data_IF_481168769777
#
_entry.id   IF_481168769777
#
_cell.length_a   1.000
_cell.length_b   1.000
_cell.length_c   1.000
_cell.angle_alpha   90.00
_cell.angle_beta   90.00
_cell.angle_gamma   90.00
#
_symmetry.space_group_name_H-M   'P 1'
#
loop_
_entity.id
_entity.type
_entity.pdbx_description
1 polymer ?
#
# COMPACT_ATOMS: atom_id res chain seq x y z
N UNK A 1 -3.30 -11.08 -1.99
CA UNK A 1 -3.68 -9.78 -2.99
C UNK A 1 -2.84 -8.73 -2.94
N UNK A 2 -2.88 -7.23 -1.55
CA UNK A 2 -1.51 -6.24 -1.54
C UNK A 2 -0.58 -6.81 -1.06
N UNK A 3 -0.29 -7.88 0.19
CA UNK A 3 0.93 -8.28 0.90
C UNK A 3 1.48 -9.39 -0.28
N UNK A 4 0.46 -9.98 -0.90
CA UNK A 4 1.07 -10.97 -2.01
C UNK A 4 1.99 -10.28 -3.20
N UNK A 5 1.64 -9.26 -3.09
CA UNK A 5 1.43 -8.53 -4.72
C UNK A 5 3.23 -7.90 -4.13
N UNK A 6 3.52 -7.16 -3.22
CA UNK A 6 4.47 -6.82 -2.10
C UNK A 6 5.52 -8.14 -2.38
N UNK A 7 5.57 -8.94 -2.00
CA UNK A 7 6.06 -10.02 -1.67
C UNK A 7 6.26 -10.56 -2.90
N UNK A 8 5.79 -10.81 -4.17
CA UNK A 8 5.83 -11.62 -5.24
C UNK A 8 6.85 -10.22 -6.29
N UNK A 9 6.81 -8.90 -5.88
CA UNK A 9 7.98 -8.01 -6.15
C UNK A 9 9.51 -8.09 -5.36
N UNK A 10 8.62 -8.48 -4.14
CA UNK A 10 10.12 -8.85 -3.69
C UNK A 10 11.09 -10.49 -4.60
N UNK A 11 10.29 -11.39 -4.70
CA UNK A 11 10.88 -12.33 -5.18
C UNK A 11 11.01 -11.49 -6.90
N UNK A 12 10.88 -10.94 -7.35
CA UNK A 12 11.16 -10.26 -8.87
C UNK A 12 12.57 -9.54 -8.93
N UNK A 13 12.62 -9.33 -7.13
CA UNK A 13 14.00 -8.79 -6.86
C UNK A 13 15.18 -9.44 -6.79
N UNK A 14 15.01 -10.52 -6.60
CA UNK A 14 15.70 -11.99 -6.01
C UNK A 14 15.49 -12.45 -4.69
N UNK A 15 14.76 -11.86 -4.15
CA UNK A 15 14.55 -12.44 -2.25
C UNK A 15 13.70 -14.18 -2.38
N UNK A 16 13.95 -14.19 -1.37
CA UNK A 16 13.40 -15.20 -1.57
C UNK A 16 11.70 -15.10 -0.72
N UNK A 17 10.96 -16.78 -0.98
CA UNK A 17 9.70 -15.94 -1.19
C UNK A 17 9.08 -16.02 1.02
N UNK A 18 10.18 -16.78 1.27
CA UNK A 18 9.81 -16.71 2.50
C UNK A 18 10.41 -15.02 3.13
N UNK A 19 11.56 -15.20 2.86
CA UNK A 19 11.76 -13.17 3.31
C UNK A 19 10.62 -12.25 2.54
N UNK A 20 10.31 -12.39 1.53
CA UNK A 20 9.82 -11.37 0.77
C UNK A 20 8.09 -11.21 1.71
N UNK A 21 7.60 -12.32 1.66
CA UNK A 21 6.31 -12.28 2.58
C UNK A 21 6.82 -11.61 4.56
N UNK A 22 7.89 -12.02 5.13
CA UNK A 22 7.89 -11.39 6.05
C UNK A 22 8.12 -9.60 6.41
N UNK A 23 8.95 -9.38 4.85
CA UNK A 23 8.98 -8.60 4.86
C UNK A 23 7.64 -7.27 4.48
N UNK A 24 7.31 -8.16 3.47
CA UNK A 24 5.69 -7.06 3.43
C UNK A 24 4.96 -7.31 4.35
N UNK A 25 4.53 -8.15 5.29
CA UNK A 25 3.95 -8.21 6.23
C UNK A 25 4.45 -7.42 7.68
N UNK A 26 5.83 -6.75 7.87
CA UNK A 26 6.12 -5.76 8.82
C UNK A 26 6.31 -4.72 8.28
N UNK A 27 6.08 -4.43 6.75
CA UNK A 27 6.46 -2.94 6.10
C UNK A 27 4.91 -2.60 6.26
N UNK A 28 4.26 -3.39 6.02
CA UNK A 28 2.54 -2.95 6.26
C UNK A 28 2.16 -2.81 7.60
N UNK A 29 2.63 -3.51 8.20
CA UNK A 29 1.99 -3.22 10.13
C UNK A 29 3.27 -2.22 10.41
N UNK A 30 3.85 -2.01 9.90
CA UNK A 30 4.91 -0.87 10.69
C UNK A 30 4.04 0.39 9.80
N UNK A 31 3.70 0.76 8.68
CA UNK A 31 3.00 2.35 7.91
C UNK A 31 1.54 2.05 8.87
N UNK A 32 1.05 1.05 8.72
CA UNK A 32 -0.25 1.25 9.65
C UNK A 32 0.06 1.43 11.37
N UNK A 33 0.67 1.25 11.90
CA UNK A 33 1.14 1.56 12.87
C UNK A 33 1.28 2.92 13.09
N UNK A 34 2.46 3.89 12.47
CA UNK A 34 2.82 4.87 12.07
C UNK A 34 1.75 5.71 12.40
N UNK A 35 0.28 5.43 11.56
CA UNK A 35 -0.51 6.11 11.14
C UNK A 35 -1.35 6.30 12.42
N UNK A 36 -1.62 5.33 13.15
CA UNK A 36 -2.56 5.29 14.38
C UNK A 36 -1.71 6.54 15.55
N UNK A 37 -0.11 5.66 15.66
CA UNK A 37 0.51 5.81 16.69
C UNK A 37 0.92 7.54 16.99
N UNK A 38 1.26 8.06 15.65
CA UNK A 38 1.17 9.73 15.31
C UNK A 38 0.50 10.60 14.83
N UNK A 39 -0.77 9.93 14.59
CA UNK A 39 -1.83 10.53 13.90
C UNK A 39 -1.87 11.89 13.20
N UNK A 40 -0.65 11.81 12.06
CA UNK A 40 0.00 12.37 11.34
C UNK A 40 -1.14 12.22 10.14
N UNK A 41 -1.35 12.88 9.14
CA UNK A 41 -1.98 12.72 8.22
C UNK A 41 -1.21 11.68 7.26
N UNK A 42 -1.91 11.00 6.69
CA UNK A 42 -0.51 9.92 5.80
C UNK A 42 -0.07 10.38 4.58
N UNK A 43 -0.66 11.49 3.96
CA UNK A 43 0.35 12.18 3.28
C UNK A 43 1.49 13.24 3.51
N UNK A 44 1.05 13.08 4.70
CA UNK A 44 2.67 14.02 5.61
C UNK A 44 3.65 12.74 6.33
N UNK A 45 3.14 11.88 6.16
CA UNK A 45 4.03 10.52 6.34
C UNK A 45 4.29 9.86 5.38
N UNK A 46 3.62 10.32 4.18
CA UNK A 46 4.41 9.41 3.02
C UNK A 46 5.70 10.96 2.38
N UNK A 47 5.37 11.83 2.54
CA UNK A 47 6.60 12.40 2.09
C UNK A 47 7.70 12.42 3.66
N UNK A 48 7.65 11.97 4.17
CA UNK A 48 8.28 12.17 5.62
C UNK A 48 9.64 10.94 5.10
N UNK A 49 9.67 9.94 4.00
CA UNK A 49 9.88 8.69 3.76
C UNK A 49 9.91 9.54 2.41
N UNK A 50 9.98 10.21 1.69
CA UNK A 50 10.33 10.61 0.28
C UNK A 50 11.54 11.52 -0.01
N UNK A 51 12.94 11.16 0.28
CA UNK A 51 14.09 11.81 -0.16
C UNK A 51 13.32 12.56 -1.70
N UNK A 52 14.49 13.86 -2.18
CA UNK A 52 14.52 14.11 -3.43
C UNK A 52 15.25 13.09 -3.61
N UNK A 53 14.33 12.98 -5.21
CA UNK A 53 15.16 11.69 -5.93
C UNK A 53 15.49 10.50 -6.09
N UNK A 54 14.76 10.29 -4.21
CA UNK A 54 15.07 8.98 -3.82
C UNK A 54 14.28 7.87 -4.40
N UNK A 55 14.29 6.61 -4.10
CA UNK A 55 13.39 5.57 -4.97
C UNK A 55 12.05 5.51 -4.53
N UNK A 56 11.69 6.05 -3.40
CA UNK A 56 10.28 5.94 -2.66
C UNK A 56 9.83 6.98 -3.69
N UNK A 57 9.97 7.78 -3.78
CA UNK A 57 9.44 8.75 -4.45
C UNK A 57 9.02 8.80 -6.09
N UNK A 58 10.57 7.68 -6.36
CA UNK A 58 9.85 7.34 -7.86
C UNK A 58 9.25 6.00 -7.85
N UNK A 59 8.88 5.15 -7.11
CA UNK A 59 7.79 4.33 -6.68
C UNK A 59 6.27 4.62 -6.22
N UNK A 60 6.39 5.56 -5.55
CA UNK A 60 5.06 6.98 -5.96
C UNK A 60 4.75 7.41 -6.91
N UNK A 61 5.61 7.85 -8.06
CA UNK A 61 4.55 8.35 -8.87
C UNK A 61 4.53 7.08 -10.17
N UNK A 62 5.12 6.10 -10.15
CA UNK A 62 4.52 4.98 -10.71
C UNK A 62 3.64 4.49 -10.30
N UNK A 63 3.10 4.20 -9.09
CA UNK A 63 1.65 4.18 -8.47
C UNK A 63 0.76 5.00 -8.85
N UNK A 64 0.85 6.65 -8.76
CA UNK A 64 0.07 7.15 -9.19
C UNK A 64 -0.59 7.30 -11.10
N UNK A 65 0.76 7.02 -11.53
CA UNK A 65 0.49 7.16 -13.08
C UNK A 65 -0.22 5.84 -12.96
N UNK A 66 -0.15 4.48 -12.65
CA UNK A 66 -1.22 3.84 -13.13
C UNK A 66 -2.64 3.56 -12.06
N UNK A 67 -3.11 5.10 -11.58
CA UNK A 67 -3.97 4.84 -11.08
C UNK A 67 -4.90 4.24 -9.57
N UNK A 68 -3.62 4.21 -8.95
CA UNK A 68 -3.82 3.38 -7.59
C UNK A 68 -4.70 3.99 -6.81
N UNK A 69 -4.92 4.93 -6.52
CA UNK A 69 -5.55 5.56 -5.68
C UNK A 69 -7.19 5.43 -5.98
N UNK A 70 -7.21 5.67 -7.27
CA UNK A 70 -8.65 5.49 -7.83
C UNK A 70 -9.09 3.63 -8.10
N UNK A 71 -8.41 3.38 -7.91
CA UNK A 71 -8.49 1.35 -7.93
C UNK A 71 -8.89 0.86 -6.49
N UNK A 72 -8.21 1.86 -5.74
CA UNK A 72 -8.40 1.40 -4.60
C UNK A 72 -10.16 2.04 -3.74
N UNK A 73 -10.20 3.31 -4.21
CA UNK A 73 -11.76 3.84 -3.92
C UNK A 73 -13.05 3.25 -5.28
N UNK A 74 -12.23 2.97 -5.98
CA UNK A 74 -13.66 2.17 -6.44
C UNK A 74 -13.95 0.87 -6.35
N UNK A 75 -13.11 0.29 -5.57
CA UNK A 75 -12.58 -1.39 -5.19
C UNK A 75 -13.68 -1.57 -3.65
N UNK A 76 -13.61 -0.22 -3.31
CA UNK A 76 -14.21 -0.07 -1.67
C UNK A 76 -15.65 0.38 -2.00
N UNK A 77 -15.91 1.12 -2.86
CA UNK A 77 -17.06 1.83 -3.59
C UNK A 77 -18.23 0.33 -4.08
N UNK A 78 -17.63 -0.56 -4.75
CA UNK A 78 -18.23 -1.36 -5.48
C UNK A 78 -18.64 -2.59 -3.71
N UNK A 79 -17.47 -2.81 -3.55
CA UNK A 79 -17.86 -3.54 -1.99
C UNK A 79 -19.35 -2.93 -1.07
N UNK A 80 -19.67 -1.68 -0.85
CA UNK A 80 -20.39 -1.06 0.11
C UNK A 80 -21.73 -1.40 -0.71
N UNK A 81 -21.71 -0.67 -2.32
CA UNK A 81 -22.96 -1.64 -2.82
C UNK A 81 -23.46 -2.33 -2.98
N UNK A 82 -22.81 -3.15 -2.44
CA UNK A 82 -23.20 -4.57 -2.77
C UNK A 82 -23.76 -5.17 -1.30
N UNK A 83 -22.75 -4.69 -0.56
CA UNK A 83 -23.06 -5.03 1.14
C UNK A 83 -24.76 -4.05 1.07
N UNK A 84 -25.08 -2.94 0.84
CA UNK A 84 -26.41 -2.09 0.88
C UNK A 84 -27.21 -2.94 0.28
N UNK A 85 -27.21 -3.79 -0.60
CA UNK A 85 -28.23 -4.57 -1.33
C UNK A 85 -28.22 -6.05 -0.68
N UNK A 86 -27.55 -6.74 -0.11
CA UNK A 86 -27.96 -8.05 0.87
C UNK A 86 -29.01 -7.10 2.21
N UNK A 87 -29.28 -5.90 2.21
CA UNK A 87 -29.26 -5.35 3.72
C UNK A 87 -30.39 -5.07 3.42
N UNK A 88 -31.09 -5.08 2.49
CA UNK A 88 -32.81 -4.59 1.97
C UNK A 88 -33.68 -6.03 1.26
#
# INVERSE_FOLDING_TARGET
MFMEALADAGVLQGLSRELSYNLAAHTMIGAAKMVLETKKHPAGLKDDVCSPSGCTINAMYHLEKNGFRSLLMDAVGVATEIARKDEQ
#
